data_IF_071005657560
#
_entry.id   IF_071005657560
#
_cell.length_a   1.000
_cell.length_b   1.000
_cell.length_c   1.000
_cell.angle_alpha   90.00
_cell.angle_beta   90.00
_cell.angle_gamma   90.00
#
_symmetry.space_group_name_H-M   'P 1'
#
loop_
_entity.id
_entity.type
_entity.pdbx_description
1 polymer ?
#
# COMPACT_ATOMS: atom_id res chain seq x y z
N UNK A 1 -26.23 -41.92 10.44
CA UNK A 1 -25.08 -40.64 10.96
C UNK A 1 -24.76 -40.19 10.10
N UNK A 2 -24.63 -38.81 9.74
CA UNK A 2 -23.64 -37.80 8.59
C UNK A 2 -22.54 -38.36 8.90
N UNK A 3 -21.37 -38.56 8.38
CA UNK A 3 -19.95 -38.71 8.44
C UNK A 3 -19.81 -37.00 8.87
N UNK A 4 -19.00 -37.33 10.09
CA UNK A 4 -18.26 -36.05 10.69
C UNK A 4 -17.74 -35.54 9.24
N UNK A 5 -17.55 -34.37 8.92
CA UNK A 5 -16.48 -33.69 7.86
C UNK A 5 -15.64 -33.06 9.01
N UNK A 6 -15.05 -33.95 9.85
CA UNK A 6 -13.86 -33.88 10.52
C UNK A 6 -12.67 -34.05 9.86
N UNK A 7 -11.86 -33.25 10.38
CA UNK A 7 -9.91 -32.95 9.66
C UNK A 7 -9.67 -34.32 10.19
N UNK A 8 -10.17 -35.65 10.17
CA UNK A 8 -9.94 -36.85 9.72
C UNK A 8 -10.11 -37.74 8.52
N UNK A 9 -9.20 -36.65 7.90
CA UNK A 9 -8.90 -36.77 6.51
C UNK A 9 -7.88 -38.32 6.22
N UNK A 10 -7.95 -39.50 5.70
CA UNK A 10 -7.27 -40.42 5.84
C UNK A 10 -6.00 -40.12 5.39
N UNK A 11 -5.92 -39.49 4.35
CA UNK A 11 -4.47 -38.60 3.67
C UNK A 11 -4.27 -37.64 4.44
N UNK A 12 -2.61 -37.40 4.39
CA UNK A 12 -1.58 -36.17 5.08
C UNK A 12 -2.02 -35.15 3.89
N UNK A 13 -1.70 -33.71 4.28
CA UNK A 13 -1.75 -32.79 3.28
C UNK A 13 -0.53 -33.42 1.96
N UNK A 14 0.85 -33.92 2.82
CA UNK A 14 1.66 -34.18 1.79
C UNK A 14 1.52 -35.22 1.18
N UNK A 15 0.65 -36.20 1.25
CA UNK A 15 0.14 -37.14 0.22
C UNK A 15 -0.81 -36.34 -1.15
N UNK A 16 -1.48 -35.25 -0.42
CA UNK A 16 -2.39 -34.66 -1.77
C UNK A 16 -1.55 -34.34 -2.97
N UNK A 17 -2.12 -34.46 -4.16
CA UNK A 17 -1.37 -33.35 -5.08
C UNK A 17 -1.73 -31.83 -5.03
N UNK A 18 -1.07 -31.06 -5.73
CA UNK A 18 -1.64 -29.68 -5.58
C UNK A 18 -3.00 -29.82 -6.86
N UNK A 19 -4.10 -29.43 -6.97
CA UNK A 19 -4.57 -29.03 -7.77
C UNK A 19 -4.75 -28.38 -8.81
N UNK A 20 -3.93 -27.69 -9.05
CA UNK A 20 -3.10 -26.52 -10.35
C UNK A 20 -2.10 -27.25 -10.88
N UNK A 21 -0.99 -27.61 -10.17
CA UNK A 21 0.13 -28.02 -10.88
C UNK A 21 -0.24 -29.39 -10.99
N UNK A 22 -0.95 -30.57 -10.80
CA UNK A 22 -0.71 -31.57 -10.54
C UNK A 22 0.35 -32.77 -10.34
N UNK A 23 1.65 -32.19 -10.33
CA UNK A 23 3.06 -32.60 -10.15
C UNK A 23 3.36 -32.20 -8.80
N UNK A 24 3.34 -30.91 -7.69
CA UNK A 24 3.55 -30.89 -6.66
C UNK A 24 3.15 -31.35 -5.33
N UNK A 25 3.21 -31.59 -4.39
CA UNK A 25 2.46 -31.46 -3.37
C UNK A 25 1.50 -30.23 -2.87
N UNK A 26 0.61 -30.82 -1.86
CA UNK A 26 -0.80 -30.07 -1.34
C UNK A 26 0.59 -28.72 -0.78
N UNK A 27 1.28 -29.48 -0.11
CA UNK A 27 2.49 -28.65 0.98
C UNK A 27 3.73 -27.87 0.65
N UNK A 28 3.60 -28.02 -1.07
CA UNK A 28 4.64 -27.51 -1.25
C UNK A 28 4.61 -25.98 -1.74
N UNK A 29 5.34 -25.28 -0.76
CA UNK A 29 5.65 -23.76 -0.56
C UNK A 29 6.62 -23.63 -1.88
N UNK A 30 5.81 -22.43 -2.42
CA UNK A 30 6.54 -21.90 -4.07
C UNK A 30 7.48 -21.46 -3.01
N UNK A 31 8.50 -21.08 -3.72
CA UNK A 31 9.73 -19.71 -3.57
C UNK A 31 8.80 -18.98 -4.44
N UNK A 32 8.52 -17.44 -3.91
CA UNK A 32 8.28 -16.55 -4.96
C UNK A 32 9.33 -15.22 -4.51
N UNK A 33 9.45 -14.55 -5.94
CA UNK A 33 10.15 -13.66 -5.91
C UNK A 33 9.48 -12.44 -6.18
N UNK A 34 7.97 -11.92 -5.72
CA UNK A 34 6.97 -10.98 -6.06
C UNK A 34 6.33 -10.98 -4.66
N UNK A 35 5.95 -9.45 -5.17
CA UNK A 35 4.98 -8.69 -3.66
C UNK A 35 3.37 -9.19 -4.75
N UNK A 36 2.67 -8.86 -4.04
CA UNK A 36 1.38 -8.83 -4.14
C UNK A 36 0.45 -7.62 -2.74
N UNK A 37 0.28 -6.56 -3.11
CA UNK A 37 -0.74 -5.84 -1.90
C UNK A 37 -2.38 -5.52 -3.00
N UNK A 38 -2.98 -6.33 -1.98
CA UNK A 38 -4.39 -6.19 -2.61
C UNK A 38 -5.24 -5.07 -1.63
N UNK A 39 -5.92 -3.78 -2.23
CA UNK A 39 -6.69 -2.70 -1.75
C UNK A 39 -8.13 -3.07 -2.26
N UNK A 40 -8.73 -3.28 -0.67
CA UNK A 40 -10.22 -2.77 -1.40
C UNK A 40 -10.79 -1.88 -2.02
N UNK A 41 -11.90 -1.52 -2.56
CA UNK A 41 -12.21 -0.17 -3.32
C UNK A 41 -13.34 -0.02 -2.80
N UNK A 42 -13.82 1.24 -2.09
CA UNK A 42 -15.05 1.28 -1.93
C UNK A 42 -15.75 2.65 -2.62
N UNK A 43 -16.91 2.69 -2.75
CA UNK A 43 -17.63 3.94 -3.56
C UNK A 43 -18.41 4.81 -2.48
N UNK A 44 -17.67 5.35 -0.99
CA UNK A 44 -17.96 5.81 -0.42
C UNK A 44 -17.90 7.47 -1.23
N UNK A 45 -17.23 7.51 -1.84
CA UNK A 45 -17.69 9.03 -2.89
C UNK A 45 -18.58 9.28 -3.88
N UNK A 46 -19.09 8.32 -4.26
CA UNK A 46 -20.82 7.96 -4.62
C UNK A 46 -21.67 7.64 -3.76
N UNK A 47 -21.53 7.50 -2.37
CA UNK A 47 -23.05 7.95 -1.28
C UNK A 47 -22.73 8.21 -0.64
N UNK A 48 -23.10 9.71 -0.18
CA UNK A 48 -23.08 10.82 0.61
C UNK A 48 -23.99 10.02 1.67
N UNK A 49 -23.37 10.50 3.32
CA UNK A 49 -24.38 9.59 4.48
C UNK A 49 -23.88 8.72 4.73
N UNK A 50 -23.15 7.78 4.12
CA UNK A 50 -23.09 6.33 3.78
C UNK A 50 -22.17 6.38 5.22
N UNK A 51 -21.25 5.53 6.35
CA UNK A 51 -20.93 5.30 7.11
C UNK A 51 -19.60 4.41 6.88
N UNK A 52 -18.74 5.28 7.01
CA UNK A 52 -17.14 4.41 6.17
C UNK A 52 -16.82 4.03 7.03
N UNK A 53 -16.77 3.89 8.44
CA UNK A 53 -16.07 3.11 9.25
C UNK A 53 -16.23 1.08 9.14
N UNK A 54 -14.67 0.75 8.81
CA UNK A 54 -14.65 -0.38 8.56
C UNK A 54 -15.25 -1.72 9.60
N UNK A 55 -16.09 -2.52 9.61
CA UNK A 55 -16.19 -3.29 10.18
C UNK A 55 -16.46 -5.05 9.85
N UNK A 56 -17.51 -5.53 10.69
CA UNK A 56 -17.54 -7.23 10.01
C UNK A 56 -18.61 -7.05 8.79
N UNK A 57 -19.27 -6.23 8.41
CA UNK A 57 -19.93 -6.18 7.29
C UNK A 57 -19.55 -5.98 6.13
N UNK A 58 -19.61 -6.98 5.06
CA UNK A 58 -18.41 -5.97 3.71
C UNK A 58 -18.67 -4.91 3.27
N UNK A 59 -18.34 -4.14 2.84
CA UNK A 59 -18.51 -2.20 2.30
C UNK A 59 -17.92 -2.09 1.07
N UNK A 60 -16.63 -3.13 0.71
CA UNK A 60 -16.07 -3.03 -0.71
C UNK A 60 -16.98 -3.48 -1.99
N UNK A 61 -16.88 -2.82 -2.92
CA UNK A 61 -17.66 -2.86 -4.42
C UNK A 61 -16.43 -3.94 -5.27
N UNK A 62 -15.24 -3.93 -4.99
CA UNK A 62 -14.06 -5.21 -5.93
C UNK A 62 -12.91 -4.09 -5.18
N UNK A 63 -12.28 -4.44 -5.54
CA UNK A 63 -10.40 -4.49 -5.02
C UNK A 63 -9.10 -4.46 -6.14
N UNK A 64 -8.62 -3.84 -5.90
CA UNK A 64 -7.26 -3.92 -6.87
C UNK A 64 -5.97 -4.40 -6.66
N UNK A 65 -5.29 -5.13 -6.97
CA UNK A 65 -3.92 -6.21 -7.19
C UNK A 65 -2.54 -4.66 -7.49
N UNK A 66 -1.89 -4.33 -6.89
CA UNK A 66 -0.62 -4.20 -7.14
C UNK A 66 0.73 -5.17 -7.24
N UNK A 67 1.31 -5.33 -7.89
CA UNK A 67 2.21 -6.74 -7.82
C UNK A 67 3.52 -5.71 -8.35
N UNK A 68 4.63 -6.22 -7.43
CA UNK A 68 5.81 -5.40 -7.44
C UNK A 68 7.05 -6.17 -6.39
N UNK A 69 8.17 -6.21 -6.83
CA UNK A 69 9.50 -6.77 -6.63
C UNK A 69 9.80 -6.47 -5.23
N UNK A 70 9.18 -5.82 -4.62
CA UNK A 70 9.10 -5.02 -2.97
C UNK A 70 7.47 -4.48 -2.56
N UNK A 71 7.84 -4.43 -1.39
CA UNK A 71 6.33 -4.05 -0.68
C UNK A 71 5.52 -2.77 -1.01
N UNK A 72 6.93 -1.70 -0.92
CA UNK A 72 6.57 -0.53 -1.19
C UNK A 72 6.37 -0.65 -3.05
N UNK A 73 6.90 -0.86 -3.54
CA UNK A 73 6.59 -0.64 -4.96
C UNK A 73 5.12 -1.23 -5.42
N UNK A 74 4.64 -2.80 -4.86
CA UNK A 74 3.51 -2.98 -4.71
C UNK A 74 2.15 -2.55 -4.18
N UNK A 75 2.68 -1.37 -3.34
CA UNK A 75 1.24 -0.76 -2.68
C UNK A 75 1.26 0.42 -3.36
N UNK A 76 2.61 1.24 -3.76
CA UNK A 76 2.18 2.53 -4.46
C UNK A 76 1.30 2.16 -5.86
N UNK A 77 1.69 1.27 -6.41
CA UNK A 77 0.74 0.37 -7.76
C UNK A 77 -0.52 -0.04 -7.21
N UNK A 78 -0.84 -0.43 -6.32
CA UNK A 78 -1.95 -1.11 -5.73
C UNK A 78 -2.88 0.45 -5.53
N UNK A 79 -1.96 1.46 -4.73
CA UNK A 79 -2.99 2.63 -4.83
C UNK A 79 -3.15 3.71 -5.47
N UNK A 80 -2.41 3.37 -6.91
CA UNK A 80 -2.99 4.38 -8.11
C UNK A 80 -3.57 3.89 -9.10
N UNK A 81 -3.65 2.40 -8.91
CA UNK A 81 -5.00 1.71 -9.23
C UNK A 81 -6.44 1.77 -8.76
N UNK A 82 -6.24 2.52 -7.28
CA UNK A 82 -7.89 2.56 -6.99
C UNK A 82 -8.08 3.32 -7.82
N UNK A 83 -8.24 4.64 -8.82
CA UNK A 83 -8.84 5.72 -9.27
C UNK A 83 -9.43 6.58 -8.55
N UNK A 84 -9.24 7.03 -7.32
CA UNK A 84 -9.33 7.75 -6.51
C UNK A 84 -9.08 9.17 -6.30
N UNK A 85 -8.57 9.56 -7.71
CA UNK A 85 -7.77 10.65 -7.74
C UNK A 85 -6.50 11.06 -7.06
N UNK A 86 -5.84 9.88 -6.45
CA UNK A 86 -4.47 10.00 -6.14
C UNK A 86 -3.00 9.61 -6.75
N UNK A 87 -2.40 10.06 -6.75
CA UNK A 87 -1.39 9.28 -7.85
C UNK A 87 -0.16 8.35 -6.78
N UNK A 88 -0.55 8.22 -5.36
CA UNK A 88 0.04 6.93 -4.76
C UNK A 88 -0.50 7.36 -3.34
N UNK A 89 0.60 7.07 -2.55
CA UNK A 89 0.25 7.21 -0.89
C UNK A 89 0.54 8.82 -0.21
N UNK A 90 1.37 9.79 -1.34
CA UNK A 90 1.62 10.83 -0.86
C UNK A 90 2.47 11.75 -2.26
N UNK A 91 3.40 12.47 -2.00
CA UNK A 91 3.39 13.69 -3.16
C UNK A 91 2.88 14.09 -3.87
N UNK A 92 1.40 14.28 -3.71
CA UNK A 92 -0.07 14.91 -4.60
C UNK A 92 -0.30 16.11 -4.19
N UNK A 93 0.19 16.60 -2.75
CA UNK A 93 -0.38 17.96 -2.34
C UNK A 93 -1.77 17.50 -1.68
N UNK A 94 -2.42 16.10 -1.44
CA UNK A 94 -3.69 15.68 -0.64
C UNK A 94 -3.30 14.78 0.74
N UNK A 95 -4.07 15.12 0.86
CA UNK A 95 -3.57 14.81 2.67
C UNK A 95 -3.85 14.99 4.02
N UNK A 96 -4.11 14.91 5.42
CA UNK A 96 -4.45 15.50 6.09
C UNK A 96 -3.41 15.98 7.00
N UNK A 97 -3.72 17.37 7.42
CA UNK A 97 -2.59 18.36 8.00
C UNK A 97 -2.35 18.45 9.51
N UNK A 98 -3.65 18.46 10.16
CA UNK A 98 -4.27 18.66 11.20
C UNK A 98 -3.41 17.46 12.00
N UNK A 99 -2.94 17.54 13.15
CA UNK A 99 -2.56 16.89 14.22
C UNK A 99 -3.97 15.56 14.78
N UNK A 100 -4.98 16.82 15.30
CA UNK A 100 -6.01 16.54 15.59
C UNK A 100 -6.91 15.31 14.84
N UNK A 101 -7.07 16.01 13.51
CA UNK A 101 -7.46 15.12 12.76
C UNK A 101 -6.71 13.25 12.20
N UNK A 102 -5.77 13.63 12.14
CA UNK A 102 -5.13 12.57 11.79
C UNK A 102 -5.13 11.88 12.82
N UNK A 103 -5.27 11.67 14.45
CA UNK A 103 -5.28 11.13 15.48
C UNK A 103 -6.49 10.46 15.63
N UNK A 104 -7.35 11.08 15.23
CA UNK A 104 -9.12 10.63 15.13
C UNK A 104 -9.01 9.60 13.98
N UNK A 105 -8.29 10.03 13.06
CA UNK A 105 -8.89 8.63 12.07
C UNK A 105 -7.44 7.95 11.71
N UNK A 106 -6.90 7.68 12.52
CA UNK A 106 -5.58 6.33 12.75
C UNK A 106 -6.36 5.68 13.79
N UNK A 107 -7.37 6.39 14.50
CA UNK A 107 -8.16 5.57 15.59
C UNK A 107 -9.52 4.93 15.25
N UNK A 108 -9.97 5.52 14.59
CA UNK A 108 -11.37 4.75 13.68
C UNK A 108 -10.78 3.96 12.09
N UNK A 109 -11.20 2.72 12.36
CA UNK A 109 -10.71 1.77 11.19
C UNK A 109 -11.53 2.27 10.12
N UNK A 110 -10.85 3.42 9.55
CA UNK A 110 -11.78 4.09 8.14
C UNK A 110 -11.45 3.69 6.73
N UNK A 111 -11.74 3.30 5.69
CA UNK A 111 -11.23 3.05 3.93
C UNK A 111 -10.12 3.62 3.69
N UNK A 112 -9.77 4.91 4.48
CA UNK A 112 -8.95 5.92 4.17
C UNK A 112 -7.48 6.03 4.85
N UNK A 113 -7.35 4.91 6.03
CA UNK A 113 -6.25 4.51 6.73
C UNK A 113 -4.91 4.43 6.05
N UNK A 114 -4.75 3.92 5.03
CA UNK A 114 -3.66 3.78 4.58
C UNK A 114 -3.04 4.82 4.25
N UNK A 115 -3.70 5.94 3.59
CA UNK A 115 -3.50 6.99 3.54
C UNK A 115 -3.12 8.35 4.57
N UNK A 116 -3.76 7.60 5.45
CA UNK A 116 -3.56 8.61 7.14
C UNK A 116 -2.31 8.10 7.52
N UNK A 117 -1.85 6.83 7.24
CA UNK A 117 -0.30 6.51 7.96
C UNK A 117 0.48 7.25 7.62
N UNK A 118 0.76 7.68 6.04
CA UNK A 118 1.47 8.49 5.39
C UNK A 118 1.40 9.78 5.95
N UNK A 119 0.44 10.09 6.15
CA UNK A 119 -0.22 11.35 6.59
C UNK A 119 0.16 11.36 7.92
N UNK A 120 0.27 10.49 8.70
CA UNK A 120 1.21 10.57 10.65
C UNK A 120 2.39 10.69 10.55
N UNK A 121 2.97 9.55 9.36
CA UNK A 121 4.05 9.94 8.91
C UNK A 121 5.10 11.39 8.75
N UNK A 122 4.37 11.93 7.97
CA UNK A 122 4.70 13.38 7.41
C UNK A 122 3.99 14.42 7.84
N UNK A 123 3.61 13.77 9.29
CA UNK A 123 3.42 15.31 10.44
C UNK A 123 4.09 14.89 11.70
N UNK A 124 5.37 14.03 11.60
CA UNK A 124 6.44 13.92 12.49
C UNK A 124 5.91 13.03 13.85
N UNK A 125 4.41 12.49 13.44
CA UNK A 125 3.70 11.19 14.37
C UNK A 125 4.64 10.09 14.54
N UNK A 126 5.69 9.41 16.09
CA UNK A 126 6.43 8.72 16.20
C UNK A 126 5.76 7.27 15.83
N UNK A 127 6.36 6.13 15.02
CA UNK A 127 6.11 4.70 14.92
C UNK A 127 5.39 4.22 15.83
N UNK A 128 6.18 4.38 16.94
CA UNK A 128 5.76 3.38 18.15
C UNK A 128 4.11 4.39 18.51
N UNK A 129 4.12 5.39 18.20
CA UNK A 129 2.40 5.93 18.36
C UNK A 129 1.24 5.63 17.45
N UNK A 130 1.91 5.64 16.80
CA UNK A 130 1.11 5.04 15.31
C UNK A 130 1.23 3.23 15.59
N UNK A 131 2.07 2.60 15.94
CA UNK A 131 1.74 1.00 16.38
C UNK A 131 0.79 1.12 17.60
N UNK A 132 0.77 1.81 18.92
CA UNK A 132 -0.17 2.05 19.77
C UNK A 132 -1.35 2.13 19.12
N UNK A 133 -1.92 2.99 18.22
CA UNK A 133 -3.25 3.13 18.00
C UNK A 133 -3.77 2.10 16.84
N UNK A 134 -3.36 2.34 15.68
CA UNK A 134 -3.06 0.95 15.14
C UNK A 134 -3.00 -0.56 15.19
N UNK A 135 -2.22 -0.96 15.94
CA UNK A 135 -1.69 -2.39 15.47
C UNK A 135 -1.07 -2.53 14.46
N UNK A 136 -0.89 -2.06 13.79
CA UNK A 136 0.13 -2.73 12.39
C UNK A 136 1.13 -2.59 13.02
N UNK A 137 1.62 -3.70 12.32
CA UNK A 137 3.29 -4.15 12.46
C UNK A 137 4.35 -3.08 12.03
N UNK A 138 5.06 -2.37 13.47
CA UNK A 138 6.47 -2.11 12.95
C UNK A 138 7.43 -2.56 11.38
N UNK A 139 6.70 -3.32 11.01
CA UNK A 139 7.38 -3.76 9.82
C UNK A 139 7.36 -2.69 8.45
N UNK A 140 5.72 -2.78 8.72
CA UNK A 140 5.39 -2.19 7.21
C UNK A 140 5.24 -0.41 7.74
N UNK A 141 5.27 -0.01 9.57
CA UNK A 141 5.38 1.17 9.42
C UNK A 141 6.61 1.47 8.92
N UNK A 142 7.74 0.78 9.27
CA UNK A 142 9.36 0.95 8.48
C UNK A 142 8.92 1.44 6.97
N UNK A 143 8.17 0.60 6.44
CA UNK A 143 8.51 0.95 4.92
C UNK A 143 7.70 2.12 4.48
N UNK A 144 6.40 2.35 5.23
CA UNK A 144 5.84 3.54 4.91
C UNK A 144 7.30 4.65 4.91
N UNK A 145 7.98 4.62 6.55
CA UNK A 145 9.08 5.89 6.57
C UNK A 145 9.93 5.50 5.88
N UNK A 146 10.49 5.03 5.11
CA UNK A 146 11.05 5.08 4.31
C UNK A 146 10.75 5.58 2.94
N UNK A 147 9.53 5.00 2.38
CA UNK A 147 9.01 5.98 1.12
C UNK A 147 8.81 7.83 1.49
N UNK A 148 8.49 7.68 2.63
CA UNK A 148 8.58 9.23 3.25
C UNK A 148 9.95 10.15 3.24
N UNK A 149 10.97 9.27 4.07
CA UNK A 149 12.34 10.04 3.58
C UNK A 149 12.86 9.85 2.13
N UNK A 150 12.64 9.29 1.58
CA UNK A 150 12.75 9.74 0.02
C UNK A 150 12.34 10.46 -0.73
N UNK A 151 11.23 10.88 -0.52
CA UNK A 151 9.98 11.81 -0.58
C UNK A 151 10.87 13.13 -0.33
N UNK A 152 11.74 13.24 1.25
CA UNK A 152 12.15 14.33 1.63
C UNK A 152 13.70 14.89 1.14
N UNK A 153 14.24 13.64 0.74
CA UNK A 153 15.29 13.77 -0.25
C UNK A 153 15.27 14.37 -1.68
N UNK A 154 14.07 13.74 -2.29
CA UNK A 154 13.93 14.34 -3.55
C UNK A 154 13.49 15.80 -3.76
N UNK A 155 12.61 16.19 -2.70
CA UNK A 155 11.96 17.22 -2.51
C UNK A 155 13.04 18.66 -2.37
N UNK A 156 14.27 18.52 -2.06
CA UNK A 156 14.93 19.17 -1.31
C UNK A 156 15.86 19.23 -2.90
N UNK A 157 15.62 18.79 -4.55
CA UNK A 157 16.12 18.59 -5.26
C UNK A 157 15.60 19.23 -6.30
N UNK A 158 15.88 19.39 -7.39
CA UNK A 158 15.02 19.57 -9.34
C UNK A 158 15.37 18.90 -10.07
N UNK A 159 14.88 19.17 -11.42
CA UNK A 159 14.83 18.17 -12.07
C UNK A 159 16.53 18.51 -12.88
N UNK A 160 17.02 19.51 -12.84
CA UNK A 160 18.47 19.08 -13.46
C UNK A 160 19.39 19.04 -12.55
N UNK A 161 19.32 19.10 -11.58
CA UNK A 161 20.60 18.69 -10.20
C UNK A 161 20.19 17.02 -9.80
N UNK A 162 18.96 16.22 -9.70
CA UNK A 162 18.87 15.11 -9.63
C UNK A 162 19.06 13.94 -10.31
N UNK A 163 20.47 13.42 -9.59
CA UNK A 163 21.04 12.11 -10.36
C UNK A 163 20.25 10.54 -10.48
N UNK A 164 20.47 10.13 -11.70
CA UNK A 164 20.31 8.94 -12.08
C UNK A 164 19.77 7.51 -11.03
N UNK A 165 20.57 7.52 -10.30
CA UNK A 165 20.75 6.16 -9.29
C UNK A 165 18.97 7.06 -8.16
N UNK A 166 19.08 7.82 -7.73
CA UNK A 166 17.89 8.85 -6.97
C UNK A 166 16.48 8.40 -7.87
N UNK A 167 16.54 8.79 -9.19
CA UNK A 167 15.69 9.05 -9.81
C UNK A 167 15.50 7.12 -10.25
N UNK A 168 15.96 5.91 -10.16
CA UNK A 168 16.27 5.12 -10.46
C UNK A 168 15.56 4.18 -8.97
N UNK A 169 15.96 4.38 -8.04
CA UNK A 169 15.44 4.06 -6.84
C UNK A 169 14.01 4.74 -6.26
N UNK A 170 13.96 5.96 -6.44
CA UNK A 170 12.46 6.48 -6.28
C UNK A 170 11.21 5.82 -7.81
N UNK A 171 11.47 5.15 -8.47
CA UNK A 171 11.25 4.16 -9.48
C UNK A 171 10.76 2.98 -9.33
N UNK A 172 11.86 2.06 -8.53
CA UNK A 172 12.06 1.38 -8.30
C UNK A 172 11.26 1.05 -6.80
N UNK A 173 11.00 1.87 -6.40
CA UNK A 173 10.12 2.26 -4.88
C UNK A 173 8.74 2.41 -5.68
N UNK A 174 8.45 2.60 -6.51
CA UNK A 174 7.30 2.76 -7.28
C UNK A 174 6.42 3.64 -7.32
N UNK A 175 7.44 5.03 -7.49
CA UNK A 175 7.03 6.47 -7.24
C UNK A 175 6.87 6.35 -8.68
N UNK A 176 5.43 7.47 -9.27
CA UNK A 176 5.10 7.99 -10.51
C UNK A 176 5.07 8.73 -10.66
N UNK A 177 5.27 9.13 -12.13
CA UNK A 177 6.81 10.19 -12.78
C UNK A 177 5.45 11.41 -12.40
N UNK A 178 4.49 11.79 -12.37
CA UNK A 178 3.28 12.58 -11.69
C UNK A 178 3.79 13.13 -9.76
N UNK A 179 3.95 12.58 -9.15
CA UNK A 179 4.62 12.24 -7.89
C UNK A 179 6.16 12.98 -7.65
N UNK A 180 6.82 12.45 -8.51
CA UNK A 180 8.20 12.81 -8.71
C UNK A 180 8.39 14.34 -9.29
N UNK A 181 7.42 14.56 -10.39
CA UNK A 181 7.32 15.88 -10.74
C UNK A 181 6.50 16.78 -9.54
N UNK A 182 5.96 16.46 -9.07
CA UNK A 182 5.18 17.19 -7.88
C UNK A 182 6.11 17.18 -7.05
N UNK A 183 7.38 16.59 -5.93
CA UNK A 183 8.51 16.34 -5.37
C UNK A 183 9.71 17.61 -5.95
N UNK A 184 9.80 17.58 -7.47
CA UNK A 184 10.61 18.45 -8.10
C UNK A 184 10.63 19.73 -8.12
N UNK A 185 8.97 19.99 -8.08
CA UNK A 185 8.33 20.82 -8.83
C UNK A 185 8.63 21.34 -10.30
N UNK A 186 8.45 20.17 -10.94
CA UNK A 186 8.70 20.62 -12.25
C UNK A 186 7.27 19.41 -12.97
N UNK A 187 7.62 19.77 -14.72
CA UNK A 187 6.40 19.18 -15.48
C UNK A 187 6.54 17.69 -15.64
N UNK A 188 5.40 16.55 -15.47
CA UNK A 188 5.57 15.14 -15.67
C UNK A 188 6.41 15.01 -17.01
N UNK A 189 5.81 15.70 -18.19
CA UNK A 189 6.77 15.14 -19.30
C UNK A 189 8.53 15.64 -18.88
N UNK A 190 9.17 16.11 -18.16
CA UNK A 190 10.33 16.60 -17.65
C UNK A 190 10.83 15.55 -17.11
N UNK A 191 10.04 14.80 -16.20
CA UNK A 191 11.11 13.94 -15.35
C UNK A 191 10.72 12.36 -16.19
N UNK A 192 9.81 12.25 -17.40
CA UNK A 192 9.10 11.18 -18.59
C UNK A 192 10.98 11.37 -18.97
N UNK A 193 11.38 12.51 -19.68
CA UNK A 193 12.91 12.73 -20.69
C UNK A 193 13.49 12.63 -19.81
N UNK A 194 14.34 12.87 -18.58
CA UNK A 194 15.31 12.52 -17.47
C UNK A 194 15.11 10.91 -17.55
N UNK A 195 14.43 10.46 -17.40
CA UNK A 195 14.55 8.87 -17.07
C UNK A 195 14.91 8.06 -18.19
#
# INVERSE_FOLDING_TARGET
SSPSRGLGDVYKRQELSNQITQSTSALFEPTLDYVIVKIPRWNFDKFEGSDRTLGLQMKAVGEVMGIGRSFQEALHKATQSLEIKRNGLGADGKGYKDYNTIISKLTDASWDRVFVIYDAIQAGIPLERIYQITKIDMWFLKQYEELYQLEVEISKLNIDNIEYDTLLEAKQKGFADRQIAYMLNCLESQVYNKR
#
